data_IF_513180667528
#
_entry.id   IF_513180667528
#
_cell.length_a   1.000
_cell.length_b   1.000
_cell.length_c   1.000
_cell.angle_alpha   90.00
_cell.angle_beta   90.00
_cell.angle_gamma   90.00
#
_symmetry.space_group_name_H-M   'P 1'
#
loop_
_entity.id
_entity.type
_entity.pdbx_description
1 polymer ?
#
# COMPACT_ATOMS: atom_id res chain seq x y z
N UNK A 1 12.36 23.55 37.31
CA UNK A 1 11.08 22.82 36.40
C UNK A 1 10.58 23.94 36.25
N UNK A 2 9.74 24.58 35.35
CA UNK A 2 8.94 25.50 34.39
C UNK A 2 7.78 26.20 34.93
N UNK A 3 7.72 27.08 35.62
CA UNK A 3 6.16 27.83 36.35
C UNK A 3 4.93 27.58 35.15
N UNK A 4 5.29 27.28 34.26
CA UNK A 4 4.14 26.59 33.28
C UNK A 4 3.66 25.17 32.99
N UNK A 5 5.12 24.86 33.39
CA UNK A 5 4.58 23.09 33.45
C UNK A 5 3.34 22.88 34.66
N UNK A 6 4.11 23.50 36.09
CA UNK A 6 3.27 23.41 37.48
C UNK A 6 1.42 23.67 37.14
N UNK A 7 1.27 24.91 36.08
CA UNK A 7 0.21 25.58 35.70
C UNK A 7 -0.51 24.33 35.28
N UNK A 8 0.18 23.27 33.94
CA UNK A 8 -0.32 22.61 33.17
C UNK A 8 -0.58 21.53 33.91
N UNK A 9 0.51 20.43 34.75
CA UNK A 9 0.28 19.45 34.85
C UNK A 9 -1.11 18.66 36.07
N UNK A 10 -1.70 19.45 36.31
CA UNK A 10 -3.23 18.96 36.92
C UNK A 10 -3.91 18.59 35.86
N UNK A 11 -3.81 18.87 34.41
CA UNK A 11 -4.57 18.69 33.44
C UNK A 11 -4.26 17.20 32.98
N UNK A 12 -3.07 16.95 32.97
CA UNK A 12 -2.79 15.83 32.31
C UNK A 12 -2.97 14.82 32.91
N UNK A 13 -3.45 13.43 32.58
CA UNK A 13 -3.68 12.07 32.92
C UNK A 13 -2.96 10.90 32.75
N UNK A 14 -2.10 10.41 33.10
CA UNK A 14 -1.18 9.30 32.99
C UNK A 14 -1.91 8.06 32.55
N UNK A 15 -1.44 7.92 31.11
CA UNK A 15 -1.50 7.50 29.84
C UNK A 15 -1.46 5.59 30.56
N UNK A 16 -2.09 4.46 30.57
CA UNK A 16 -1.46 3.70 31.16
C UNK A 16 -1.09 2.67 30.06
N UNK A 17 -1.60 2.59 28.75
CA UNK A 17 -0.36 2.06 27.81
C UNK A 17 0.97 2.65 27.61
N UNK A 18 1.18 3.98 27.63
CA UNK A 18 2.30 4.90 27.32
C UNK A 18 3.55 5.27 28.41
N UNK A 19 2.42 5.06 29.74
CA UNK A 19 3.18 5.70 30.78
C UNK A 19 3.01 7.28 30.46
N UNK A 20 2.76 8.03 29.72
CA UNK A 20 2.82 9.66 29.18
C UNK A 20 1.81 10.15 30.20
N UNK A 21 1.77 11.66 30.91
CA UNK A 21 0.93 12.52 31.09
C UNK A 21 0.11 13.03 29.89
N UNK A 22 -0.69 12.69 29.52
CA UNK A 22 -1.76 13.19 28.23
C UNK A 22 -3.09 13.18 29.33
N UNK A 23 -3.61 14.50 27.76
CA UNK A 23 -4.82 15.04 27.85
C UNK A 23 -5.84 14.79 26.88
N UNK A 24 -6.81 13.96 26.99
CA UNK A 24 -7.49 13.49 26.24
C UNK A 24 -8.52 14.90 25.52
N UNK A 25 -8.24 15.23 24.58
CA UNK A 25 -9.19 16.13 23.76
C UNK A 25 -10.28 15.78 23.07
N UNK A 26 -11.74 16.14 24.24
CA UNK A 26 -12.62 15.64 23.33
C UNK A 26 -13.20 16.96 22.22
N UNK A 27 -13.08 16.16 21.03
CA UNK A 27 -13.59 17.63 19.88
C UNK A 27 -15.46 17.26 19.65
N UNK A 28 -16.08 17.85 20.45
CA UNK A 28 -17.55 18.16 20.26
C UNK A 28 -17.64 18.84 18.96
N UNK A 29 -17.94 18.27 18.15
CA UNK A 29 -18.55 18.13 16.43
C UNK A 29 -19.86 18.42 16.21
N UNK A 30 -19.79 20.17 15.37
CA UNK A 30 -21.46 20.13 15.20
C UNK A 30 -21.81 19.04 14.12
N UNK A 31 -22.53 18.68 13.84
CA UNK A 31 -23.50 17.13 13.34
C UNK A 31 -23.15 16.99 11.59
N UNK A 32 -22.95 16.12 11.15
CA UNK A 32 -22.93 15.76 9.91
C UNK A 32 -22.04 14.20 10.12
N UNK A 33 -22.65 13.22 9.45
CA UNK A 33 -21.50 12.06 10.18
C UNK A 33 -21.04 11.38 8.95
N UNK A 34 -20.50 11.84 7.78
CA UNK A 34 -19.23 10.85 6.89
C UNK A 34 -18.64 12.03 6.66
N UNK A 35 -18.52 13.52 6.54
CA UNK A 35 -17.36 13.63 5.81
C UNK A 35 -16.36 13.90 7.00
N UNK A 36 -16.86 13.92 8.40
CA UNK A 36 -16.09 14.34 9.59
C UNK A 36 -15.26 12.50 10.00
N UNK A 37 -14.97 12.18 9.51
CA UNK A 37 -14.44 10.49 10.15
C UNK A 37 -13.06 10.89 9.24
N UNK A 38 -13.45 10.85 7.86
CA UNK A 38 -12.54 11.39 6.81
C UNK A 38 -11.07 12.50 7.38
N UNK A 39 -12.06 13.29 7.81
CA UNK A 39 -11.21 15.00 8.37
C UNK A 39 -10.06 13.82 9.42
N UNK A 40 -10.88 13.15 10.13
CA UNK A 40 -9.97 13.17 11.89
C UNK A 40 -9.37 12.24 11.24
N UNK A 41 -9.44 11.21 10.24
CA UNK A 41 -8.37 10.08 9.75
C UNK A 41 -6.91 10.40 8.66
N UNK A 42 -7.41 11.77 8.11
CA UNK A 42 -6.38 12.38 7.51
C UNK A 42 -5.64 13.22 8.02
N UNK A 43 -6.27 13.80 9.91
CA UNK A 43 -5.25 14.21 10.78
C UNK A 43 -4.56 13.48 11.37
N UNK A 44 -4.99 12.09 11.60
CA UNK A 44 -4.04 10.93 12.82
C UNK A 44 -3.52 10.42 11.51
N UNK A 45 -3.56 10.06 10.28
CA UNK A 45 -2.74 9.91 9.42
C UNK A 45 -1.33 10.92 9.04
N UNK A 46 -1.60 12.45 9.49
CA UNK A 46 -0.33 13.14 9.47
C UNK A 46 0.78 13.13 10.16
N UNK A 47 -0.15 13.06 11.41
CA UNK A 47 0.83 12.89 12.96
C UNK A 47 1.64 12.14 13.28
N UNK A 48 1.49 10.58 12.80
CA UNK A 48 1.71 9.49 13.19
C UNK A 48 3.14 9.38 12.57
N UNK A 49 3.67 10.00 11.37
CA UNK A 49 4.75 10.10 11.08
C UNK A 49 5.74 10.53 11.54
N UNK A 50 5.43 11.34 12.05
CA UNK A 50 6.19 12.86 12.88
C UNK A 50 5.99 11.81 14.23
N UNK A 51 5.23 11.06 14.99
CA UNK A 51 5.83 10.48 16.16
C UNK A 51 6.65 9.77 15.68
N UNK A 52 6.62 8.87 15.08
CA UNK A 52 7.65 7.58 14.40
C UNK A 52 9.22 8.57 14.28
N UNK A 53 9.21 9.05 13.53
CA UNK A 53 10.16 10.11 13.08
C UNK A 53 10.82 10.18 14.38
N UNK A 54 10.10 11.03 15.69
CA UNK A 54 11.25 11.17 17.04
C UNK A 54 11.40 10.16 17.98
N UNK A 55 10.22 8.99 17.53
CA UNK A 55 11.00 7.83 18.07
C UNK A 55 12.05 7.17 17.76
N UNK A 56 12.06 7.24 16.31
CA UNK A 56 13.62 6.47 15.43
C UNK A 56 14.38 7.40 15.97
N UNK A 57 14.28 8.76 15.85
CA UNK A 57 15.48 9.82 16.60
C UNK A 57 15.96 9.50 17.73
N UNK A 58 15.43 8.94 18.60
CA UNK A 58 15.18 9.10 20.06
C UNK A 58 16.08 7.80 20.07
N UNK A 59 15.82 6.51 19.89
CA UNK A 59 16.00 4.96 19.58
C UNK A 59 17.49 5.19 18.99
N UNK A 60 17.54 4.96 17.63
CA UNK A 60 18.67 5.14 16.63
C UNK A 60 19.65 6.38 16.77
N UNK A 61 19.02 7.14 16.75
CA UNK A 61 20.42 8.41 15.89
C UNK A 61 20.77 9.57 17.49
N UNK A 62 19.96 8.84 18.81
CA UNK A 62 20.54 9.34 19.67
C UNK A 62 20.27 10.90 20.04
N UNK A 63 18.96 11.15 19.42
CA UNK A 63 18.59 12.62 19.65
C UNK A 63 18.31 13.05 20.96
N UNK A 64 19.04 14.31 21.50
CA UNK A 64 19.03 14.69 22.70
C UNK A 64 19.93 13.75 23.60
N UNK A 65 21.03 13.01 23.43
CA UNK A 65 21.98 12.26 24.44
C UNK A 65 23.45 13.03 25.10
N UNK A 66 23.39 14.30 23.55
CA UNK A 66 24.81 14.96 23.75
C UNK A 66 24.97 15.81 25.07
N UNK A 67 26.04 15.66 25.60
CA UNK A 67 26.46 16.14 27.26
C UNK A 67 27.43 17.58 27.04
N UNK A 68 27.66 18.05 25.57
CA UNK A 68 28.12 19.35 25.71
C UNK A 68 27.44 20.23 26.13
N UNK A 69 28.31 20.96 26.81
CA UNK A 69 28.29 22.50 27.31
C UNK A 69 28.05 23.57 26.59
N UNK A 70 28.33 23.42 25.58
CA UNK A 70 27.84 24.21 24.43
C UNK A 70 26.59 24.24 23.77
N UNK A 71 25.62 25.54 23.49
CA UNK A 71 24.60 25.39 23.32
C UNK A 71 24.31 25.30 21.09
N UNK A 72 25.51 25.93 21.02
CA UNK A 72 25.63 25.74 19.35
C UNK A 72 25.94 23.88 19.20
N UNK A 73 26.80 23.39 19.98
CA UNK A 73 27.25 21.60 20.07
C UNK A 73 25.65 21.20 19.79
N UNK A 74 24.78 21.61 20.99
CA UNK A 74 23.77 20.81 21.46
C UNK A 74 22.63 21.15 20.23
N UNK A 75 22.32 21.95 19.35
CA UNK A 75 21.52 22.77 18.01
C UNK A 75 22.10 21.92 17.35
N UNK A 76 23.54 21.41 16.92
CA UNK A 76 24.22 21.00 15.74
C UNK A 76 23.99 19.07 15.60
N UNK A 77 24.21 18.93 17.03
CA UNK A 77 23.85 17.52 17.18
C UNK A 77 22.23 17.11 17.31
N UNK A 78 21.42 17.90 17.37
CA UNK A 78 20.11 17.84 17.55
C UNK A 78 19.55 18.18 15.91
N UNK A 79 20.37 18.61 14.70
CA UNK A 79 20.05 18.97 13.22
C UNK A 79 20.86 18.12 12.89
N UNK A 80 21.79 17.26 13.01
CA UNK A 80 22.82 16.11 12.08
C UNK A 80 21.99 15.19 12.90
N UNK A 81 20.79 14.56 13.56
CA UNK A 81 20.17 13.37 14.12
C UNK A 81 18.97 13.31 12.91
N UNK A 82 18.18 14.78 12.50
CA UNK A 82 17.52 14.81 11.83
C UNK A 82 17.87 14.89 10.88
N UNK A 83 18.78 15.25 10.15
CA UNK A 83 19.48 15.19 8.55
C UNK A 83 20.06 13.74 8.52
N UNK A 84 20.43 12.90 9.08
CA UNK A 84 20.75 11.59 9.08
C UNK A 84 19.18 10.92 9.14
N UNK A 85 18.19 11.13 9.66
CA UNK A 85 16.80 10.27 9.59
C UNK A 85 16.02 10.58 8.11
N UNK A 86 16.54 11.60 7.75
CA UNK A 86 16.07 12.16 6.23
C UNK A 86 16.93 11.36 5.52
N UNK A 87 18.15 11.21 5.49
CA UNK A 87 18.77 10.02 4.56
C UNK A 87 18.56 8.89 4.79
N UNK A 88 18.56 8.49 5.88
CA UNK A 88 18.06 6.83 6.44
C UNK A 88 16.56 6.64 5.64
N UNK A 89 15.72 7.50 5.99
CA UNK A 89 14.42 7.44 5.08
C UNK A 89 14.16 7.73 3.43
N UNK A 90 14.87 7.89 3.12
CA UNK A 90 15.16 8.22 1.47
C UNK A 90 15.83 6.72 1.12
N UNK A 91 17.24 6.53 1.77
CA UNK A 91 17.35 5.18 1.39
C UNK A 91 16.57 4.10 1.36
N UNK A 92 15.77 4.14 2.75
CA UNK A 92 14.43 3.20 2.93
C UNK A 92 13.54 2.92 2.34
N UNK A 93 13.31 4.37 1.63
CA UNK A 93 11.73 4.21 0.35
C UNK A 93 12.82 3.63 -1.22
N UNK A 94 14.02 4.17 -0.75
CA UNK A 94 14.54 3.46 -2.36
C UNK A 94 14.59 2.40 -2.19
N UNK A 95 15.06 1.98 -1.73
CA UNK A 95 14.99 0.44 -1.29
C UNK A 95 13.77 -0.40 -1.92
N UNK A 96 13.08 -0.54 -0.61
CA UNK A 96 11.48 -0.85 -0.69
C UNK A 96 10.89 -0.35 -1.86
N UNK A 97 10.91 0.75 -2.28
CA UNK A 97 10.07 1.36 -3.74
C UNK A 97 11.24 0.23 -5.03
N UNK A 98 12.08 0.06 -5.31
CA UNK A 98 13.37 -0.47 -6.05
C UNK A 98 12.52 -1.96 -6.14
N UNK A 99 12.43 -2.94 -4.67
CA UNK A 99 12.15 -4.23 -4.62
C UNK A 99 10.39 -4.54 -4.85
N UNK A 100 9.79 -3.50 -4.54
CA UNK A 100 8.63 -3.54 -5.01
C UNK A 100 8.35 -3.01 -6.56
N UNK A 101 8.32 -2.38 -7.10
CA UNK A 101 8.53 -1.70 -8.24
C UNK A 101 8.69 -3.16 -9.14
N UNK A 102 10.00 -3.70 -8.96
CA UNK A 102 10.76 -5.08 -9.36
C UNK A 102 9.43 -6.30 -9.30
N UNK A 103 8.88 -6.29 -8.51
CA UNK A 103 7.74 -7.39 -8.29
C UNK A 103 6.36 -6.67 -9.18
N UNK A 104 5.80 -5.67 -8.68
CA UNK A 104 4.63 -4.98 -10.11
C UNK A 104 4.99 -5.22 -11.47
N UNK A 105 6.33 -4.69 -11.67
CA UNK A 105 6.88 -4.88 -13.16
C UNK A 105 6.58 -6.28 -13.32
N UNK A 106 7.24 -7.39 -12.76
CA UNK A 106 7.14 -8.81 -13.20
C UNK A 106 5.69 -9.06 -13.11
N UNK A 107 4.67 -8.87 -12.01
CA UNK A 107 3.16 -9.29 -12.17
C UNK A 107 2.92 -8.34 -13.53
N UNK A 108 3.41 -7.42 -13.84
CA UNK A 108 2.16 -6.65 -14.81
C UNK A 108 2.83 -7.27 -16.37
N UNK A 109 4.22 -7.44 -16.30
CA UNK A 109 4.56 -8.84 -17.58
C UNK A 109 3.98 -9.98 -17.57
N UNK A 110 3.63 -10.65 -16.22
CA UNK A 110 3.13 -11.68 -16.47
C UNK A 110 1.41 -11.62 -16.81
N UNK A 111 0.67 -10.93 -16.54
CA UNK A 111 -0.68 -10.45 -16.67
C UNK A 111 -0.83 -10.01 -17.78
N UNK A 112 0.18 -9.25 -18.84
CA UNK A 112 0.39 -8.98 -20.20
C UNK A 112 0.44 -9.66 -20.97
N UNK A 113 1.77 -10.84 -20.79
CA UNK A 113 1.33 -12.44 -21.11
C UNK A 113 0.02 -13.09 -21.35
N UNK A 114 -0.41 -12.99 -19.97
CA UNK A 114 -2.29 -13.69 -19.92
C UNK A 114 -3.01 -13.44 -21.06
N UNK A 115 -2.66 -11.68 -20.97
CA UNK A 115 -4.20 -11.10 -21.57
C UNK A 115 -3.88 -10.97 -23.37
N UNK A 116 -2.61 -11.03 -23.81
CA UNK A 116 -2.08 -11.68 -25.08
C UNK A 116 -2.39 -12.87 -25.48
N UNK A 117 -2.77 -14.32 -24.85
CA UNK A 117 -2.71 -15.57 -24.98
C UNK A 117 -4.58 -15.10 -25.05
N UNK A 118 -5.02 -15.11 -24.57
CA UNK A 118 -6.41 -14.53 -24.24
C UNK A 118 -7.57 -14.23 -25.16
N UNK A 119 -6.71 -13.20 -25.82
CA UNK A 119 -7.04 -12.39 -27.14
C UNK A 119 -7.25 -12.49 -27.93
N UNK A 120 -5.89 -13.79 -28.33
CA UNK A 120 -5.52 -14.62 -29.45
C UNK A 120 -6.61 -15.67 -29.32
N UNK A 121 -6.82 -16.76 -28.21
CA UNK A 121 -7.82 -18.03 -28.13
C UNK A 121 -8.73 -17.33 -28.53
N UNK A 122 -9.90 -15.99 -28.11
CA UNK A 122 -10.77 -15.20 -28.62
C UNK A 122 -10.97 -14.89 -29.56
N UNK A 123 -9.78 -14.52 -30.14
CA UNK A 123 -9.50 -13.98 -32.03
C UNK A 123 -10.30 -15.12 -33.03
N UNK A 124 -8.97 -16.54 -32.56
CA UNK A 124 -9.68 -18.27 -33.16
C UNK A 124 -10.83 -18.47 -32.91
N UNK A 125 -11.43 -18.47 -31.68
CA UNK A 125 -12.79 -19.00 -31.63
C UNK A 125 -13.50 -18.31 -32.86
N UNK A 126 -13.81 -16.82 -32.59
CA UNK A 126 -14.22 -15.93 -33.62
C UNK A 126 -14.65 -16.25 -35.23
N UNK A 127 -13.10 -16.62 -35.72
CA UNK A 127 -12.74 -17.12 -36.84
C UNK A 127 -13.26 -18.19 -36.74
N UNK A 128 -13.17 -19.87 -36.29
CA UNK A 128 -14.03 -21.00 -36.08
C UNK A 128 -15.90 -20.62 -36.30
N UNK A 129 -15.99 -19.75 -35.36
CA UNK A 129 -17.68 -19.75 -35.38
C UNK A 129 -18.14 -19.28 -36.83
N UNK A 130 -17.56 -18.24 -37.41
CA UNK A 130 -17.92 -17.59 -38.60
C UNK A 130 -17.15 -18.79 -39.70
N UNK A 131 -16.09 -19.47 -39.69
CA UNK A 131 -15.78 -20.61 -40.63
C UNK A 131 -16.86 -21.94 -40.70
N UNK A 132 -17.28 -22.07 -39.26
CA UNK A 132 -18.00 -23.38 -39.27
C UNK A 132 -19.45 -22.90 -39.65
N UNK A 133 -20.31 -21.52 -39.42
CA UNK A 133 -21.05 -21.29 -39.32
C UNK A 133 -21.65 -21.36 -40.85
N UNK A 134 -20.72 -20.71 -41.89
CA UNK A 134 -20.93 -20.75 -43.01
C UNK A 134 -20.54 -22.02 -44.11
N UNK A 135 -19.40 -23.29 -43.35
CA UNK A 135 -19.67 -24.42 -44.05
C UNK A 135 -20.48 -25.32 -43.39
N UNK A 136 -21.40 -24.88 -42.58
CA UNK A 136 -22.92 -25.95 -41.91
C UNK A 136 -23.78 -25.21 -43.14
N UNK A 137 -24.00 -24.00 -42.93
CA UNK A 137 -25.18 -23.62 -43.88
C UNK A 137 -25.11 -24.19 -45.65
N UNK A 138 -23.59 -24.03 -45.77
CA UNK A 138 -23.57 -24.78 -47.18
C UNK A 138 -23.83 -26.10 -47.14
N UNK A 139 -23.88 -27.08 -46.26
CA UNK A 139 -23.72 -28.63 -46.18
C UNK A 139 -25.26 -28.89 -45.76
N UNK A 140 -26.00 -28.08 -44.73
CA UNK A 140 -27.62 -28.46 -44.40
C UNK A 140 -27.41 -29.39 -43.54
N UNK A 141 -26.08 -29.73 -42.21
CA UNK A 141 -25.89 -30.01 -41.28
C UNK A 141 -26.67 -29.57 -40.03
N UNK A 142 -27.66 -30.25 -39.78
CA UNK A 142 -28.50 -29.53 -38.62
C UNK A 142 -27.87 -30.08 -36.89
N UNK A 143 -27.26 -30.11 -36.90
CA UNK A 143 -26.28 -30.19 -35.53
C UNK A 143 -25.99 -29.02 -34.58
N UNK A 144 -26.12 -28.97 -33.83
CA UNK A 144 -25.78 -27.69 -32.92
C UNK A 144 -24.57 -27.92 -32.40
N UNK A 145 -24.03 -26.95 -33.48
CA UNK A 145 -22.06 -26.74 -33.45
C UNK A 145 -21.75 -26.27 -31.94
N UNK A 146 -22.64 -25.51 -31.43
CA UNK A 146 -21.99 -24.72 -29.97
C UNK A 146 -21.77 -25.73 -28.90
N UNK A 147 -22.64 -27.21 -28.89
CA UNK A 147 -21.99 -28.03 -27.84
C UNK A 147 -20.54 -28.53 -28.44
N UNK A 148 -19.87 -29.19 -29.57
CA UNK A 148 -18.73 -28.78 -29.56
C UNK A 148 -17.81 -27.90 -29.26
N UNK A 149 -18.17 -26.08 -29.50
CA UNK A 149 -17.29 -25.26 -28.76
C UNK A 149 -17.40 -25.29 -27.61
N UNK A 150 -18.46 -25.54 -26.80
CA UNK A 150 -18.38 -25.57 -25.41
C UNK A 150 -17.58 -26.35 -24.72
N UNK A 151 -17.74 -27.86 -25.36
CA UNK A 151 -16.92 -28.80 -25.05
C UNK A 151 -15.31 -28.47 -25.23
N UNK A 152 -15.23 -27.83 -25.92
CA UNK A 152 -13.26 -27.04 -26.31
C UNK A 152 -12.93 -26.05 -25.94
N UNK A 153 -13.99 -25.23 -25.34
CA UNK A 153 -14.20 -24.53 -24.43
C UNK A 153 -13.95 -24.68 -22.96
N UNK A 154 -14.27 -25.73 -22.28
CA UNK A 154 -14.31 -26.55 -21.21
C UNK A 154 -13.00 -27.08 -20.97
N UNK A 155 -12.44 -27.66 -21.93
CA UNK A 155 -11.19 -28.48 -22.30
C UNK A 155 -9.85 -27.67 -22.41
N UNK A 156 -10.20 -26.03 -22.52
CA UNK A 156 -9.33 -24.94 -22.95
C UNK A 156 -9.32 -24.59 -21.51
N UNK A 157 -10.61 -24.27 -20.63
CA UNK A 157 -10.26 -23.58 -19.43
C UNK A 157 -9.26 -24.77 -18.34
N UNK A 158 -9.25 -25.60 -18.77
CA UNK A 158 -8.38 -27.02 -17.73
C UNK A 158 -6.92 -26.70 -18.13
N UNK A 159 -7.18 -26.14 -19.33
CA UNK A 159 -5.13 -25.89 -18.98
C UNK A 159 -4.78 -24.53 -18.92
N UNK A 160 -6.12 -23.15 -18.47
CA UNK A 160 -5.44 -22.03 -17.69
C UNK A 160 -5.32 -22.55 -16.60
N UNK A 161 -5.17 -23.39 -15.77
CA UNK A 161 -4.62 -23.96 -14.49
C UNK A 161 -3.02 -24.04 -14.72
N UNK A 162 -2.94 -22.87 -14.93
CA UNK A 162 -1.07 -23.06 -14.41
C UNK A 162 -1.07 -22.25 -13.08
N UNK A 163 -1.07 -23.11 -12.30
CA UNK A 163 -0.45 -22.52 -10.52
C UNK A 163 0.65 -22.33 -10.97
N UNK A 164 0.97 -21.24 -10.60
CA UNK A 164 2.25 -20.76 -10.35
C UNK A 164 3.19 -21.39 -9.32
N UNK A 165 4.50 -21.62 -10.13
CA UNK A 165 5.44 -22.36 -9.18
C UNK A 165 5.85 -21.33 -7.91
N UNK A 166 5.31 -21.69 -6.73
CA UNK A 166 6.13 -20.47 -5.75
C UNK A 166 7.51 -21.04 -5.59
N UNK A 167 8.62 -20.50 -5.91
CA UNK A 167 9.78 -20.39 -5.65
C UNK A 167 10.34 -19.27 -4.93
#
# INVERSE_FOLDING_TARGET
MSALYQKVKHRLRKDQRTGLLLKRITVKLPKSDQEHASTIIKKYIKRWPVEVCFKECKQQLKLGRDQSNDFNAQVFATTVSFLRYNILNYLNKFENYSILGELFDHIADESAVKTYAHRLLDFFRGLFLVSFSTIFDLFKINEDFHNYLDALTDTLKGFTSFQGCET
#
